data_IF_211616025561
#
_entry.id   IF_211616025561
#
_cell.length_a   1.000
_cell.length_b   1.000
_cell.length_c   1.000
_cell.angle_alpha   90.00
_cell.angle_beta   90.00
_cell.angle_gamma   90.00
#
_symmetry.space_group_name_H-M   'P 1'
#
loop_
_entity.id
_entity.type
_entity.pdbx_description
1 polymer ?
#
# COMPACT_ATOMS: atom_id res chain seq x y z
N UNK A 1 20.31 17.54 -7.11
CA UNK A 1 20.52 16.68 -7.26
C UNK A 1 19.42 16.05 -6.22
N UNK A 2 18.66 15.08 -7.20
CA UNK A 2 17.74 14.17 -6.70
C UNK A 2 18.10 13.09 -5.63
N UNK A 3 17.37 12.95 -4.59
CA UNK A 3 17.98 11.97 -3.82
C UNK A 3 17.11 10.97 -4.19
N UNK A 4 17.69 9.59 -4.28
CA UNK A 4 17.55 8.10 -4.48
C UNK A 4 16.31 8.07 -3.59
N UNK A 5 15.60 7.36 -3.98
CA UNK A 5 14.04 6.79 -3.20
C UNK A 5 14.38 5.36 -2.38
N UNK A 6 14.74 5.20 -1.65
CA UNK A 6 15.33 3.50 -0.79
C UNK A 6 13.80 3.37 -0.20
N UNK A 7 14.41 1.88 0.06
CA UNK A 7 13.28 1.38 0.91
C UNK A 7 13.33 1.61 2.00
N UNK A 8 14.26 2.20 2.73
CA UNK A 8 14.13 2.65 4.17
C UNK A 8 13.68 3.67 4.38
N UNK A 9 13.91 4.77 3.80
CA UNK A 9 13.02 5.90 3.52
C UNK A 9 11.36 5.86 3.28
N UNK A 10 11.02 4.89 3.09
CA UNK A 10 9.39 4.33 2.63
C UNK A 10 9.04 3.55 3.87
N UNK A 11 9.67 2.70 4.36
CA UNK A 11 9.65 1.98 5.97
C UNK A 11 9.21 2.47 6.89
N UNK A 12 10.10 4.21 7.11
CA UNK A 12 10.33 4.84 7.78
C UNK A 12 9.17 5.57 7.93
N UNK A 13 8.57 5.94 6.72
CA UNK A 13 7.71 6.96 6.65
C UNK A 13 6.16 6.00 7.13
N UNK A 14 6.07 5.10 6.50
CA UNK A 14 4.87 4.14 7.00
C UNK A 14 5.02 3.88 8.60
N UNK A 15 5.81 3.22 9.13
CA UNK A 15 5.83 3.36 10.87
C UNK A 15 5.78 4.56 11.34
N UNK A 16 6.29 6.20 10.97
CA UNK A 16 5.82 7.02 11.42
C UNK A 16 4.22 7.61 11.27
N UNK A 17 3.18 6.77 10.49
CA UNK A 17 2.32 7.15 10.36
C UNK A 17 1.76 6.41 11.48
N UNK A 18 0.55 6.70 12.07
CA UNK A 18 0.31 6.38 13.47
C UNK A 18 -0.65 5.03 13.02
N UNK A 19 -1.77 5.34 12.55
CA UNK A 19 -2.87 4.15 11.53
C UNK A 19 -1.90 3.25 10.96
N UNK A 20 -1.35 3.38 9.87
CA UNK A 20 -0.26 2.97 8.69
C UNK A 20 0.55 1.87 9.66
N UNK A 21 1.13 2.21 10.70
CA UNK A 21 2.03 1.53 11.57
C UNK A 21 0.97 0.10 12.23
N UNK A 22 -0.07 -0.03 12.87
CA UNK A 22 -0.71 -0.65 13.07
C UNK A 22 -0.89 -2.09 12.10
N UNK A 23 -0.90 -1.46 10.69
CA UNK A 23 -1.26 -2.71 9.77
C UNK A 23 0.48 -3.42 9.85
N UNK A 24 0.97 -2.86 10.25
CA UNK A 24 2.81 -4.10 10.57
C UNK A 24 3.11 -4.28 8.96
N UNK A 25 2.81 -3.51 7.93
CA UNK A 25 3.41 -3.80 6.65
C UNK A 25 5.07 -3.27 6.24
N UNK A 26 5.52 -3.99 5.32
CA UNK A 26 6.76 -4.22 5.14
C UNK A 26 7.35 -3.90 3.43
N UNK A 27 7.60 -2.49 3.43
CA UNK A 27 7.81 -2.15 2.22
C UNK A 27 9.51 -2.87 1.32
N UNK A 28 9.12 -3.45 0.29
CA UNK A 28 9.89 -4.85 -0.83
C UNK A 28 10.16 -4.16 -1.89
N UNK A 29 9.94 -3.32 -2.38
CA UNK A 29 10.47 -2.59 -3.31
C UNK A 29 10.01 -0.71 -3.17
N UNK A 30 11.01 0.03 -3.53
CA UNK A 30 10.50 1.22 -3.75
C UNK A 30 11.67 2.06 -4.94
N UNK A 31 11.18 3.17 -5.64
CA UNK A 31 12.03 3.82 -6.46
C UNK A 31 10.59 4.63 -6.80
N UNK A 32 10.64 5.77 -7.67
CA UNK A 32 10.11 6.31 -7.79
C UNK A 32 9.32 6.62 -8.37
N UNK A 33 7.62 6.81 -7.91
CA UNK A 33 6.51 6.54 -8.33
C UNK A 33 6.07 5.72 -8.18
N UNK A 34 6.85 4.37 -7.43
CA UNK A 34 6.56 2.99 -7.29
C UNK A 34 6.58 2.40 -6.13
N UNK A 35 5.78 1.84 -5.47
CA UNK A 35 6.27 1.12 -3.75
C UNK A 35 5.34 0.00 -4.14
N UNK A 36 6.12 -0.92 -3.11
CA UNK A 36 5.24 -2.61 -3.24
C UNK A 36 5.82 -2.74 -1.58
N UNK A 37 4.75 -3.39 -1.06
CA UNK A 37 5.15 -4.10 0.40
C UNK A 37 4.03 -4.74 0.68
N UNK A 38 4.50 -5.46 1.89
CA UNK A 38 3.50 -6.83 2.37
C UNK A 38 2.42 -6.31 3.72
N UNK A 39 1.58 -6.81 3.35
CA UNK A 39 0.79 -7.23 4.71
C UNK A 39 0.24 -8.08 4.76
N UNK A 40 1.04 -8.54 6.67
CA UNK A 40 0.80 -10.04 6.84
C UNK A 40 -0.67 -10.06 7.70
N UNK A 41 -0.74 -11.24 7.12
CA UNK A 41 -2.33 -11.88 7.82
C UNK A 41 -2.39 -12.26 9.11
N UNK A 42 -3.10 -11.51 9.72
CA UNK A 42 -3.52 -11.69 11.37
C UNK A 42 -4.38 -11.62 11.45
N UNK A 43 -4.91 -12.30 12.54
CA UNK A 43 -6.08 -12.83 12.75
C UNK A 43 -6.82 -11.39 13.11
N UNK A 44 -6.32 -10.33 13.92
CA UNK A 44 -7.15 -9.19 14.10
C UNK A 44 -7.00 -8.39 12.81
N UNK A 45 -6.76 -8.62 11.46
CA UNK A 45 -7.03 -7.99 10.38
C UNK A 45 -8.26 -8.85 9.71
N UNK A 46 -9.18 -9.76 10.26
CA UNK A 46 -10.07 -10.96 9.54
C UNK A 46 -11.22 -10.64 10.02
N UNK A 47 -12.22 -10.52 9.03
CA UNK A 47 -13.84 -10.29 8.89
C UNK A 47 -14.23 -11.61 9.70
N UNK A 48 -15.61 -11.66 9.49
CA UNK A 48 -16.17 -12.66 10.44
C UNK A 48 -16.26 -14.09 9.75
N UNK A 49 -15.35 -13.91 8.54
CA UNK A 49 -15.22 -15.08 7.97
C UNK A 49 -13.89 -16.17 7.39
N UNK A 50 -13.31 -14.99 8.39
CA UNK A 50 -11.65 -15.59 8.65
C UNK A 50 -10.97 -14.86 7.41
N UNK A 51 -11.48 -14.26 6.45
CA UNK A 51 -10.96 -13.95 5.25
C UNK A 51 -10.12 -12.13 5.52
N UNK A 52 -9.04 -11.73 5.42
CA UNK A 52 -8.95 -10.32 5.74
C UNK A 52 -9.52 -9.32 5.19
N UNK A 53 -10.27 -8.73 6.11
CA UNK A 53 -11.38 -7.18 5.97
C UNK A 53 -10.85 -6.30 4.99
N UNK A 54 -12.01 -6.12 3.97
CA UNK A 54 -11.89 -5.47 2.94
C UNK A 54 -11.24 -3.84 3.37
N UNK A 55 -11.93 -3.54 4.98
CA UNK A 55 -11.27 -2.10 5.35
C UNK A 55 -9.75 -1.89 5.42
N UNK A 56 -8.92 -3.32 6.05
CA UNK A 56 -7.96 -3.27 6.25
C UNK A 56 -7.22 -3.31 4.72
N UNK A 57 -7.40 -3.92 4.11
CA UNK A 57 -7.13 -4.18 2.66
C UNK A 57 -7.02 -2.62 1.77
N UNK A 58 -7.58 -1.90 1.82
CA UNK A 58 -8.23 -0.67 1.31
C UNK A 58 -6.71 0.51 2.30
N UNK A 59 -7.38 0.52 3.46
CA UNK A 59 -6.23 1.30 4.42
C UNK A 59 -4.84 1.03 3.94
N UNK A 60 -4.19 -0.34 3.78
CA UNK A 60 -3.05 -0.97 3.50
C UNK A 60 -2.72 -0.23 1.86
N UNK A 61 -3.60 -0.47 0.84
CA UNK A 61 -3.60 0.41 -0.49
C UNK A 61 -3.54 1.74 -0.23
N UNK A 62 -4.19 2.74 0.53
CA UNK A 62 -4.38 3.86 0.79
C UNK A 62 -3.64 4.37 1.28
N UNK A 63 -3.04 4.01 2.30
CA UNK A 63 -1.14 4.37 2.79
C UNK A 63 -0.22 3.93 1.82
N UNK A 64 0.43 2.79 0.98
CA UNK A 64 1.15 2.70 0.12
C UNK A 64 0.76 3.65 -1.08
N UNK A 65 -0.22 4.03 -1.64
CA UNK A 65 -0.38 4.86 -2.63
C UNK A 65 -0.01 6.60 -2.42
N UNK A 66 -0.17 6.81 -0.77
CA UNK A 66 0.29 7.98 -0.48
C UNK A 66 1.68 8.14 -0.71
N UNK A 67 2.60 6.85 -0.45
CA UNK A 67 4.21 6.75 -0.39
C UNK A 67 4.15 7.01 -1.41
N UNK A 68 3.56 6.11 -2.40
CA UNK A 68 4.39 6.52 -4.10
C UNK A 68 3.79 7.57 -4.48
N UNK A 69 3.15 8.23 -4.11
CA UNK A 69 2.99 9.63 -4.75
C UNK A 69 3.76 10.54 -4.30
N UNK A 70 4.11 10.41 -2.81
CA UNK A 70 4.82 11.42 -2.24
C UNK A 70 6.58 11.04 -2.35
N UNK A 71 6.58 10.16 -3.28
CA UNK A 71 7.89 10.09 -3.72
C UNK A 71 8.59 11.17 -4.83
N UNK A 72 7.78 11.60 -5.27
CA UNK A 72 7.73 12.86 -6.33
C UNK A 72 8.11 14.60 -5.14
N UNK A 73 8.05 14.47 -3.86
CA UNK A 73 8.54 15.33 -3.02
C UNK A 73 7.46 15.86 -2.28
N UNK A 74 6.23 15.83 -2.86
CA UNK A 74 4.92 16.77 -2.58
C UNK A 74 4.32 16.03 -1.50
N UNK A 75 3.43 16.72 -0.33
CA UNK A 75 2.98 16.15 0.50
C UNK A 75 1.40 15.98 0.02
N UNK A 76 1.03 14.49 0.09
CA UNK A 76 -0.27 14.18 -0.64
C UNK A 76 -1.40 13.89 0.37
N UNK A 77 -2.67 13.95 0.08
CA UNK A 77 -3.40 13.70 0.42
C UNK A 77 -4.46 12.90 -0.25
N UNK A 78 -5.17 11.98 -0.05
CA UNK A 78 -6.08 11.16 -0.77
C UNK A 78 -7.33 12.28 -0.66
N UNK A 79 -7.85 11.95 -1.64
CA UNK A 79 -9.18 13.35 -2.72
C UNK A 79 -10.12 11.96 -2.79
N UNK A 80 -9.44 10.81 -3.65
CA UNK A 80 -10.57 9.87 -4.25
C UNK A 80 -10.09 8.53 -4.21
N UNK A 81 -10.60 7.70 -3.95
CA UNK A 81 -10.46 6.27 -4.20
C UNK A 81 -11.40 5.05 -4.71
N UNK A 82 -11.07 4.36 -5.09
CA UNK A 82 -11.74 3.11 -5.63
C UNK A 82 -11.33 1.65 -5.86
N UNK A 83 -11.61 0.43 -4.80
CA UNK A 83 -10.95 -0.68 -4.77
C UNK A 83 -12.04 -1.84 -5.88
N UNK A 84 -11.13 -3.02 -6.27
CA UNK A 84 -12.77 -3.82 -6.21
C UNK A 84 -11.83 -4.82 -5.54
N UNK A 85 -13.00 -6.10 -4.95
CA UNK A 85 -12.82 -7.07 -3.62
C UNK A 85 -12.93 -8.29 -5.05
N UNK A 86 -11.96 -8.64 -5.88
CA UNK A 86 -11.81 -9.68 -6.59
C UNK A 86 -12.62 -11.25 -5.89
N UNK A 87 -11.52 -10.98 -5.21
CA UNK A 87 -11.40 -12.80 -4.72
C UNK A 87 -10.95 -12.41 -3.08
N UNK A 88 -11.33 -13.10 -2.13
CA UNK A 88 -10.97 -13.12 -0.94
C UNK A 88 -9.90 -13.64 -0.28
N UNK A 89 -9.16 -12.69 0.68
CA UNK A 89 -7.33 -13.24 1.13
C UNK A 89 -7.48 -13.89 2.02
N UNK A 90 -7.68 -15.24 1.66
CA UNK A 90 -7.48 -16.50 2.72
C UNK A 90 -6.69 -17.29 2.55
N UNK A 91 -6.30 -18.19 3.48
CA UNK A 91 -5.37 -19.22 3.23
C UNK A 91 -4.25 -18.60 2.77
N UNK A 92 -3.35 -17.19 2.86
CA UNK A 92 -2.03 -16.71 2.30
C UNK A 92 -1.03 -16.39 3.96
N UNK A 93 -0.06 -16.28 4.03
CA UNK A 93 0.66 -15.42 5.18
C UNK A 93 0.46 -13.79 4.60
N UNK A 94 0.43 -13.62 3.56
CA UNK A 94 0.74 -11.93 3.51
C UNK A 94 0.65 -11.53 1.98
N UNK A 95 -0.39 -10.56 1.82
CA UNK A 95 -0.85 -9.72 1.00
C UNK A 95 0.08 -9.00 0.35
N UNK A 96 0.58 -8.43 -0.79
CA UNK A 96 1.73 -8.42 -1.67
C UNK A 96 0.42 -6.69 -2.17
N UNK A 97 0.94 -5.92 -1.66
CA UNK A 97 0.29 -4.42 -2.40
C UNK A 97 1.38 -3.63 -3.09
N UNK A 98 0.76 -3.12 -4.23
CA UNK A 98 2.15 -2.35 -5.16
C UNK A 98 1.33 -1.48 -5.44
N UNK A 99 1.44 0.15 -5.42
CA UNK A 99 1.41 1.24 -6.01
C UNK A 99 1.97 1.74 -7.14
N UNK A 100 1.14 1.97 -7.71
CA UNK A 100 2.45 3.08 -9.23
C UNK A 100 1.82 4.14 -9.64
N UNK A 101 2.35 5.61 -9.73
CA UNK A 101 1.96 6.46 -9.87
C UNK A 101 1.64 6.15 -11.97
N UNK A 102 0.49 6.42 -11.79
CA UNK A 102 0.05 6.20 -13.31
C UNK A 102 0.55 7.92 -14.08
N UNK A 103 0.04 9.16 -13.07
CA UNK A 103 0.29 10.19 -13.88
C UNK A 103 0.42 11.08 -12.37
N UNK A 104 1.70 11.38 -12.11
CA UNK A 104 2.20 12.36 -11.30
C UNK A 104 1.31 14.04 -11.83
N UNK A 105 1.04 14.88 -10.68
CA UNK A 105 0.82 15.98 -10.69
C UNK A 105 1.00 16.89 -9.96
N UNK A 106 1.03 18.59 -10.65
CA UNK A 106 0.95 19.48 -9.68
C UNK A 106 0.05 19.64 -8.37
N UNK A 107 -1.34 19.20 -8.79
CA UNK A 107 -2.68 19.62 -7.72
C UNK A 107 -3.41 17.76 -7.44
N UNK A 108 -3.16 17.08 -8.59
CA UNK A 108 -3.60 15.89 -8.42
C UNK A 108 -2.75 15.01 -9.03
N UNK A 109 -2.60 13.53 -8.33
CA UNK A 109 -2.00 12.49 -8.89
C UNK A 109 -2.58 11.17 -8.91
N UNK A 110 -2.42 10.71 -10.06
CA UNK A 110 -3.20 9.32 -9.92
C UNK A 110 -2.07 8.39 -9.97
N UNK A 111 -2.87 7.40 -8.45
CA UNK A 111 -2.22 5.90 -8.48
C UNK A 111 -2.86 5.05 -8.51
N UNK A 112 -2.09 4.31 -9.35
CA UNK A 112 -3.09 2.88 -9.86
C UNK A 112 -2.55 1.66 -8.55
N UNK A 113 -3.15 0.64 -8.50
CA UNK A 113 -2.51 -0.13 -7.14
C UNK A 113 -3.40 -1.42 -7.40
N UNK A 114 -2.73 -2.85 -7.03
CA UNK A 114 -3.23 -4.11 -7.02
C UNK A 114 -2.75 -5.11 -5.94
N UNK A 115 -3.35 -6.00 -5.20
CA UNK A 115 -3.50 -6.39 -4.08
C UNK A 115 -3.18 -8.04 -4.50
N UNK A 116 -1.99 -8.69 -4.26
CA UNK A 116 -2.05 -10.16 -4.64
C UNK A 116 -1.95 -10.90 -3.70
N UNK A 117 -1.67 -12.45 -2.93
CA UNK A 117 -1.43 -12.87 -2.30
C UNK A 117 -0.15 -13.69 -2.59
N UNK A 118 0.11 -14.49 -1.53
CA UNK A 118 1.93 -15.23 -1.29
C UNK A 118 1.90 -15.60 -2.70
N UNK A 119 1.11 -15.87 -3.47
CA UNK A 119 1.57 -17.25 -4.30
C UNK A 119 0.78 -16.16 -6.05
N UNK A 120 0.84 -14.97 -5.68
CA UNK A 120 0.57 -13.94 -7.15
C UNK A 120 -0.25 -13.66 -7.16
N UNK A 121 -1.47 -14.07 -6.73
CA UNK A 121 -2.62 -14.55 -7.33
C UNK A 121 -3.90 -13.41 -6.71
N UNK A 122 -4.33 -12.76 -7.81
CA UNK A 122 -5.50 -12.21 -6.99
C UNK A 122 -7.10 -12.48 -6.21
#
# INVERSE_FOLDING_TARGET
MQNKITIEECQKLLEQNPFGSLLQMKITEAELGRVKAELPFKKEFTNIYGDLHGGVLYSAVDTICGIAAGTYGYYVTTVDGQIRYLKAARATEYVTCTAKVVKPGRNLTVVAFEITDANGML
#
